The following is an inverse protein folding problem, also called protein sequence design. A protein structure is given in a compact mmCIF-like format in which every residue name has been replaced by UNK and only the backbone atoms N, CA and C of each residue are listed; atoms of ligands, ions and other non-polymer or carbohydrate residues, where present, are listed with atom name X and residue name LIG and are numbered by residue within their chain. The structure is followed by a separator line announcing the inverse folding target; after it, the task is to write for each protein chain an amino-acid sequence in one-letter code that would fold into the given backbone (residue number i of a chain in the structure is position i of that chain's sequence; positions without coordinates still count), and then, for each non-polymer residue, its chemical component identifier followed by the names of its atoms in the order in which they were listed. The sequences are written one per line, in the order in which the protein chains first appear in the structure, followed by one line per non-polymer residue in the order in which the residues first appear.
data_IF_675900228744
#
_entry.id   IF_675900228744
#
_cell.length_a   1.000
_cell.length_b   1.000
_cell.length_c   1.000
_cell.angle_alpha   90.00
_cell.angle_beta   90.00
_cell.angle_gamma   90.00
#
_symmetry.space_group_name_H-M   'P 1'
#
loop_
_entity.id
_entity.type
_entity.pdbx_description
1 polymer ?
#
# COMPACT_ATOMS: atom_id res chain seq x y z
N UNK A 1 -8.46 7.38 -21.25
CA UNK A 1 -9.87 6.50 -21.60
C UNK A 1 -8.88 5.01 -20.89
N UNK A 2 -8.05 4.50 -22.07
CA UNK A 2 -7.15 3.53 -22.01
C UNK A 2 -6.62 3.54 -20.80
N UNK A 3 -6.00 4.16 -19.79
CA UNK A 3 -5.08 4.37 -18.43
C UNK A 3 -6.75 3.97 -17.57
N UNK A 4 -7.48 4.13 -17.67
CA UNK A 4 -8.83 4.38 -16.67
C UNK A 4 -9.34 2.68 -16.85
N UNK A 5 -9.57 2.60 -17.87
CA UNK A 5 -9.92 1.02 -18.08
C UNK A 5 -9.11 0.21 -17.38
N UNK A 6 -7.66 0.22 -17.94
CA UNK A 6 -6.51 -0.65 -17.22
C UNK A 6 -7.01 -0.54 -15.72
N UNK A 7 -6.78 0.66 -15.09
CA UNK A 7 -7.26 0.65 -13.67
C UNK A 7 -8.36 -0.15 -13.07
N UNK A 8 -9.52 0.20 -13.70
CA UNK A 8 -10.42 -0.46 -13.43
C UNK A 8 -10.24 -1.93 -13.29
N UNK A 9 -9.74 -2.61 -14.68
CA UNK A 9 -9.59 -4.00 -15.08
C UNK A 9 -8.62 -4.14 -13.58
N UNK A 10 -7.27 -3.90 -13.60
CA UNK A 10 -6.47 -4.40 -12.64
C UNK A 10 -6.95 -4.21 -11.31
N UNK A 11 -8.07 -3.94 -10.90
CA UNK A 11 -8.92 -3.74 -8.87
C UNK A 11 -9.94 -5.28 -9.69
N UNK A 12 -10.29 -4.90 -10.77
CA UNK A 12 -11.37 -6.30 -10.79
C UNK A 12 -10.60 -7.88 -11.12
N UNK A 13 -9.18 -7.23 -11.25
CA UNK A 13 -8.43 -9.12 -11.21
C UNK A 13 -8.25 -9.45 -9.98
N UNK A 14 -8.14 -8.75 -8.73
CA UNK A 14 -8.15 -8.74 -7.44
C UNK A 14 -9.28 -9.88 -6.80
N UNK A 15 -10.15 -9.43 -7.25
CA UNK A 15 -11.84 -10.22 -6.94
C UNK A 15 -11.64 -11.80 -7.41
N UNK A 16 -11.14 -12.13 -8.81
CA UNK A 16 -10.78 -12.97 -9.31
C UNK A 16 -9.99 -13.85 -8.88
N UNK A 17 -8.83 -13.59 -8.30
CA UNK A 17 -7.98 -14.22 -7.59
C UNK A 17 -8.29 -14.91 -6.33
N UNK A 18 -9.00 -13.63 -5.50
CA UNK A 18 -9.19 -13.67 -4.14
C UNK A 18 -10.53 -15.16 -4.10
N UNK A 19 -11.49 -15.32 -5.34
CA UNK A 19 -12.12 -16.34 -5.42
C UNK A 19 -10.99 -17.67 -5.12
N UNK A 20 -10.60 -17.83 -5.88
CA UNK A 20 -9.28 -18.36 -6.56
C UNK A 20 -8.69 -19.44 -5.55
N UNK A 21 -8.06 -18.36 -4.22
CA UNK A 21 -8.06 -18.79 -2.83
C UNK A 21 -8.61 -18.79 -1.98
N UNK A 22 -9.85 -18.52 -1.92
CA UNK A 22 -10.96 -18.39 -1.16
C UNK A 22 -10.92 -19.56 -0.27
N UNK A 23 -10.60 -20.53 -0.16
CA UNK A 23 -10.54 -21.93 0.40
C UNK A 23 -9.46 -21.67 1.56
N UNK A 24 -8.42 -21.23 1.08
CA UNK A 24 -6.91 -20.63 1.53
C UNK A 24 -6.86 -19.77 2.86
N UNK A 25 -7.48 -18.87 1.93
CA UNK A 25 -7.13 -17.28 3.24
C UNK A 25 -8.25 -17.04 3.66
N UNK A 26 -9.34 -17.36 3.42
CA UNK A 26 -11.04 -16.96 3.98
C UNK A 26 -11.52 -18.02 4.63
N UNK A 27 -11.27 -18.97 4.18
CA UNK A 27 -12.42 -20.64 4.70
C UNK A 27 -11.45 -21.39 6.62
N UNK A 28 -10.19 -20.46 6.26
CA UNK A 28 -9.27 -21.10 6.94
C UNK A 28 -9.28 -20.53 8.34
N UNK A 29 -9.46 -20.66 9.86
CA UNK A 29 -9.71 -20.29 10.78
C UNK A 29 -8.56 -19.93 11.24
N UNK A 30 -7.23 -20.11 10.63
CA UNK A 30 -5.58 -19.28 10.94
C UNK A 30 -5.69 -18.27 10.53
N UNK A 31 -6.36 -17.96 9.44
CA UNK A 31 -6.03 -16.82 8.86
C UNK A 31 -6.93 -15.30 9.01
N UNK A 32 -6.59 -14.60 9.91
CA UNK A 32 -7.19 -13.14 10.13
C UNK A 32 -7.15 -12.13 9.31
N UNK A 33 -7.84 -11.44 9.36
CA UNK A 33 -7.63 -10.06 8.87
C UNK A 33 -7.77 -9.05 9.41
N UNK A 34 -6.80 -8.10 9.83
CA UNK A 34 -7.51 -7.01 11.13
C UNK A 34 -8.17 -6.01 10.62
N UNK A 35 -7.73 -5.47 9.49
CA UNK A 35 -8.23 -4.17 8.08
C UNK A 35 -9.94 -4.65 8.42
N UNK A 36 -10.57 -5.79 8.23
CA UNK A 36 -11.57 -6.38 7.90
C UNK A 36 -11.98 -6.03 9.55
N UNK A 37 -11.76 -6.83 10.32
CA UNK A 37 -12.21 -6.37 12.07
C UNK A 37 -12.77 -4.68 12.27
N UNK A 38 -12.32 -3.59 11.88
CA UNK A 38 -12.54 -2.46 11.88
C UNK A 38 -13.81 -2.46 10.93
N UNK A 39 -14.44 -2.63 9.76
CA UNK A 39 -15.10 -2.79 8.78
C UNK A 39 -16.47 -3.34 9.61
N UNK A 40 -15.93 -4.84 9.94
CA UNK A 40 -17.35 -5.49 10.78
C UNK A 40 -17.56 -5.07 12.18
N UNK A 41 -17.13 -4.36 12.82
CA UNK A 41 -17.25 -3.56 13.89
C UNK A 41 -18.25 -2.27 13.63
N UNK A 42 -18.12 -1.84 12.52
CA UNK A 42 -18.99 -0.34 11.78
C UNK A 42 -20.11 -0.96 11.89
N UNK A 43 -20.45 -2.04 11.03
CA UNK A 43 -21.52 -2.54 10.68
C UNK A 43 -22.20 -3.27 11.27
N UNK A 44 -21.32 -4.01 12.88
CA UNK A 44 -22.13 -4.16 13.84
C UNK A 44 -23.05 -3.05 14.57
N UNK A 45 -22.02 -1.94 14.65
CA UNK A 45 -22.83 -0.51 15.86
C UNK A 45 -23.93 0.09 14.66
N UNK A 46 -23.94 -0.40 13.13
CA UNK A 46 -25.18 0.54 12.47
C UNK A 46 -26.20 -0.62 12.21
N UNK A 47 -25.88 -1.94 12.69
CA UNK A 47 -27.33 -3.03 12.22
C UNK A 47 -27.73 -3.76 14.02
N UNK A 48 -26.84 -3.39 14.88
CA UNK A 48 -27.36 -4.24 16.57
C UNK A 48 -28.14 -3.12 16.57
N UNK A 49 -29.60 -3.40 16.92
CA UNK A 49 -30.41 -2.32 17.95
C UNK A 49 -29.93 -2.65 19.57
N UNK A 50 -28.94 -1.58 20.25
CA UNK A 50 -28.88 -1.82 21.44
C UNK A 50 -29.61 -1.02 22.37
N UNK A 51 -29.82 -1.98 23.18
CA UNK A 51 -31.09 -1.62 24.83
C UNK A 51 -30.07 -0.47 25.31
N UNK A 52 -30.71 0.56 25.48
CA UNK A 52 -29.48 1.65 26.15
C UNK A 52 -29.57 1.31 27.79
N UNK A 53 -28.32 1.83 28.15
CA UNK A 53 -28.52 1.63 29.78
C UNK A 53 -28.10 3.03 30.34
N UNK A 54 -28.89 3.26 31.07
CA UNK A 54 -29.23 5.01 31.65
C UNK A 54 -27.85 5.02 31.60
N UNK A 55 -27.68 6.31 31.44
CA UNK A 55 -26.59 6.94 31.71
C UNK A 55 -25.14 6.88 30.71
N UNK A 56 -25.44 5.88 29.50
CA UNK A 56 -24.58 5.54 28.31
C UNK A 56 -24.75 5.90 26.90
N UNK A 57 -24.16 6.57 26.65
CA UNK A 57 -24.46 6.52 24.92
C UNK A 57 -24.18 5.47 23.98
N UNK A 58 -24.92 5.18 23.23
CA UNK A 58 -25.21 3.68 22.44
C UNK A 58 -24.07 4.13 21.30
N UNK A 59 -23.72 2.65 21.37
CA UNK A 59 -22.65 2.73 20.04
C UNK A 59 -22.47 3.57 18.98
N UNK A 60 -24.35 3.92 17.94
CA UNK A 60 -24.35 4.40 17.41
C UNK A 60 -24.18 6.01 17.48
N UNK A 61 -24.80 6.38 18.66
CA UNK A 61 -24.67 7.41 18.95
C UNK A 61 -23.58 8.20 19.24
N UNK A 62 -22.51 7.61 19.74
CA UNK A 62 -20.72 7.35 19.78
C UNK A 62 -20.33 7.99 18.52
N UNK A 63 -20.40 6.76 17.49
CA UNK A 63 -20.25 6.63 16.09
C UNK A 63 -20.51 8.04 15.91
N UNK A 64 -22.01 8.35 15.31
CA UNK A 64 -22.01 9.68 15.03
C UNK A 64 -21.37 11.11 15.47
N UNK A 65 -21.34 11.55 16.91
CA UNK A 65 -20.45 12.68 17.74
C UNK A 65 -18.94 12.01 17.04
N UNK A 66 -18.32 11.36 17.24
CA UNK A 66 -17.20 11.17 16.91
C UNK A 66 -16.75 11.71 15.15
N UNK A 67 -18.05 10.71 14.41
CA UNK A 67 -17.83 10.94 12.86
C UNK A 67 -18.44 12.44 12.47
N UNK A 68 -18.87 12.88 13.14
CA UNK A 68 -19.58 14.84 13.00
C UNK A 68 -17.94 14.99 13.86
N UNK A 69 -17.83 14.91 14.44
CA UNK A 69 -16.46 15.84 15.03
C UNK A 69 -15.18 15.95 14.15
N UNK A 70 -14.96 14.42 13.93
CA UNK A 70 -13.49 14.33 12.98
C UNK A 70 -14.06 14.77 11.81
N UNK A 71 -15.14 14.55 11.40
CA UNK A 71 -15.61 15.54 9.55
C UNK A 71 -15.29 17.26 10.04
N UNK A 72 -16.00 17.68 11.02
CA UNK A 72 -15.84 19.18 11.24
C UNK A 72 -14.54 19.43 11.48
N UNK A 73 -13.64 18.43 12.46
CA UNK A 73 -11.70 19.04 12.73
C UNK A 73 -11.50 18.64 11.32
N UNK A 74 -11.29 17.79 10.13
CA UNK A 74 -10.86 17.86 8.94
C UNK A 74 -10.84 19.25 8.03
N UNK A 75 -11.58 20.06 8.28
CA UNK A 75 -11.82 21.41 7.86
C UNK A 75 -10.57 22.18 8.42
N UNK A 76 -10.33 21.47 9.33
CA UNK A 76 -8.78 22.79 10.06
C UNK A 76 -7.59 22.39 9.39
N UNK A 77 -7.22 21.39 9.53
CA UNK A 77 -6.07 20.44 8.83
C UNK A 77 -6.44 21.31 7.27
N UNK A 78 -7.01 20.53 6.07
CA UNK A 78 -7.21 20.40 5.21
C UNK A 78 -7.45 21.91 4.68
N UNK A 79 -8.26 23.01 5.21
CA UNK A 79 -8.29 24.14 4.89
C UNK A 79 -7.89 25.47 5.53
N UNK A 80 -7.97 25.52 6.84
CA UNK A 80 -8.03 26.84 7.58
C UNK A 80 -6.72 26.59 8.07
N UNK A 81 -5.89 25.94 8.39
CA UNK A 81 -4.61 25.81 8.88
C UNK A 81 -3.69 24.33 8.57
N UNK A 82 -3.34 24.58 7.40
CA UNK A 82 -2.53 23.50 6.68
C UNK A 82 -1.12 23.00 7.32
N UNK A 83 -0.71 23.94 8.14
CA UNK A 83 0.42 24.19 9.29
C UNK A 83 0.52 23.32 10.39
N UNK A 84 -0.80 22.96 10.60
CA UNK A 84 -1.30 22.11 11.95
C UNK A 84 -0.51 20.36 11.36
N UNK A 85 -0.96 20.19 10.51
CA UNK A 85 -0.57 18.36 9.83
C UNK A 85 1.32 18.48 9.60
N UNK A 86 2.06 19.57 10.19
CA UNK A 86 3.29 19.18 10.12
C UNK A 86 3.71 20.83 10.85
N UNK A 87 3.52 20.73 12.63
CA UNK A 87 4.68 21.53 13.67
C UNK A 87 5.95 21.14 13.72
N UNK A 88 6.68 21.41 12.72
CA UNK A 88 8.01 21.16 12.82
C UNK A 88 8.86 22.50 13.93
N UNK A 89 9.17 21.78 15.41
CA UNK A 89 9.93 22.57 16.22
C UNK A 89 11.16 23.92 15.78
N UNK A 90 11.92 22.53 15.08
CA UNK A 90 13.54 22.51 15.20
C UNK A 90 13.29 23.95 13.77
N UNK A 91 12.35 23.99 12.75
CA UNK A 91 12.39 24.59 11.72
C UNK A 91 11.88 26.07 12.78
N UNK A 92 11.08 26.11 13.38
CA UNK A 92 10.55 27.17 14.03
C UNK A 92 11.52 27.76 14.94
N UNK A 93 12.23 27.14 15.44
CA UNK A 93 13.51 28.06 16.25
C UNK A 93 14.66 28.05 15.96
N UNK A 94 15.06 27.50 14.43
CA UNK A 94 16.20 27.37 13.69
C UNK A 94 15.73 27.82 12.09
N UNK A 95 15.11 29.12 11.90
CA UNK A 95 14.67 29.57 10.85
C UNK A 95 15.73 29.70 9.52
N UNK A 96 16.96 30.46 9.96
CA UNK A 96 18.42 30.53 8.78
C UNK A 96 19.51 29.63 8.73
N UNK A 97 18.96 28.19 9.34
CA UNK A 97 20.24 26.78 9.15
C UNK A 97 19.55 26.06 8.50
N UNK A 98 20.21 25.68 7.28
CA UNK A 98 19.57 24.49 6.25
C UNK A 98 19.70 23.32 6.81
N UNK A 99 20.62 23.11 7.39
CA UNK A 99 21.06 21.84 8.28
C UNK A 99 19.64 21.63 9.47
N UNK A 100 19.54 22.23 9.75
CA UNK A 100 18.63 21.80 11.38
C UNK A 100 17.31 22.02 10.46
N UNK A 101 16.98 22.73 9.31
CA UNK A 101 15.68 22.51 8.31
C UNK A 101 15.90 21.25 7.54
N UNK A 102 16.85 20.65 7.38
CA UNK A 102 16.81 19.11 7.16
C UNK A 102 16.79 18.23 8.08
N UNK A 103 17.06 18.67 8.81
CA UNK A 103 16.76 17.43 10.40
C UNK A 103 15.62 17.92 10.72
N UNK A 104 15.16 18.83 11.13
CA UNK A 104 13.90 19.23 11.73
C UNK A 104 12.56 19.06 11.15
N UNK A 105 12.09 18.99 9.41
CA UNK A 105 10.98 19.11 8.14
C UNK A 105 10.56 17.89 8.06
N UNK A 106 9.51 17.86 8.41
CA UNK A 106 8.38 17.00 8.57
C UNK A 106 8.00 16.67 7.38
N UNK A 107 8.14 17.33 6.22
CA UNK A 107 7.49 17.14 5.07
C UNK A 107 8.92 16.96 3.72
N UNK A 108 10.07 17.83 4.15
CA UNK A 108 11.36 17.35 3.30
C UNK A 108 12.36 17.04 3.74
N UNK A 109 12.46 16.69 5.06
CA UNK A 109 13.28 16.50 6.19
C UNK A 109 13.55 15.44 6.86
N UNK A 110 13.99 14.65 8.02
CA UNK A 110 14.08 13.90 8.53
C UNK A 110 13.08 13.65 9.83
N UNK A 111 11.95 14.76 9.96
CA UNK A 111 10.81 15.10 10.80
C UNK A 111 11.41 15.06 12.50
N UNK A 112 12.73 15.03 12.65
CA UNK A 112 12.75 15.28 13.96
C UNK A 112 12.28 16.37 14.92
N UNK A 113 11.38 16.21 15.39
CA UNK A 113 10.52 17.01 16.69
C UNK A 113 9.85 17.45 15.64
N UNK A 114 9.04 16.98 15.02
CA UNK A 114 8.09 17.18 13.70
C UNK A 114 6.84 16.57 14.65
N UNK A 115 5.85 17.29 14.88
CA UNK A 115 4.76 16.68 15.29
C UNK A 115 3.40 17.11 14.14
N UNK A 116 2.32 16.47 14.16
CA UNK A 116 1.15 16.43 13.10
C UNK A 116 -0.05 16.33 14.11
N UNK A 117 -0.91 17.53 14.28
CA UNK A 117 -2.01 17.12 14.70
C UNK A 117 -3.34 16.22 14.24
N UNK A 118 -3.14 16.20 12.78
CA UNK A 118 -4.05 15.59 11.79
C UNK A 118 -3.98 14.34 11.44
N UNK A 119 -4.84 13.62 12.08
CA UNK A 119 -5.18 12.10 12.03
C UNK A 119 -4.54 11.39 10.96
N UNK A 120 -5.10 11.80 9.62
CA UNK A 120 -4.57 11.50 8.26
C UNK A 120 -3.43 11.79 7.69
N UNK A 121 -2.77 12.44 8.61
CA UNK A 121 -0.92 12.62 8.56
C UNK A 121 -0.08 11.52 9.39
N UNK A 122 -0.70 11.04 10.45
CA UNK A 122 -0.26 10.55 11.48
C UNK A 122 -0.49 8.90 10.87
N UNK A 123 -1.80 8.74 10.59
CA UNK A 123 -2.19 7.73 10.37
C UNK A 123 -1.80 6.96 8.89
N UNK A 124 -1.52 7.71 7.89
CA UNK A 124 -0.81 7.78 6.68
C UNK A 124 0.16 6.74 6.59
N UNK A 125 0.72 6.43 7.37
CA UNK A 125 1.89 5.33 7.31
C UNK A 125 1.74 3.78 7.26
N UNK A 126 0.70 3.90 8.48
CA UNK A 126 -0.13 2.07 9.12
C UNK A 126 -1.13 2.12 8.66
N UNK A 127 -1.80 3.09 7.88
CA UNK A 127 -3.28 3.20 7.53
C UNK A 127 -4.08 3.21 8.61
N UNK A 128 -4.48 1.82 9.53
CA UNK A 128 -5.05 2.71 11.11
C UNK A 128 -4.35 1.88 11.69
N UNK A 129 -3.55 2.23 12.59
CA UNK A 129 -2.47 1.84 13.97
C UNK A 129 -3.77 1.33 14.73
N UNK A 130 -4.90 1.26 14.80
CA UNK A 130 -5.50 0.37 15.68
C UNK A 130 -5.82 -0.62 15.09
N UNK A 131 -5.89 -1.08 14.20
CA UNK A 131 -6.30 -2.41 13.52
C UNK A 131 -5.17 -3.39 13.59
N UNK A 132 -3.64 -2.87 13.47
CA UNK A 132 -2.62 -3.33 13.64
C UNK A 132 -2.36 -4.16 14.68
N UNK A 133 -1.68 -5.06 15.08
CA UNK A 133 -0.96 -5.94 15.65
C UNK A 133 -0.34 -5.18 16.41
N UNK A 134 0.58 -4.40 18.11
CA UNK A 134 1.59 -3.85 18.55
C UNK A 134 3.07 -4.93 17.82
N UNK A 135 3.36 -5.75 17.84
CA UNK A 135 4.90 -6.34 17.36
C UNK A 135 4.76 -5.62 16.01
N UNK A 136 3.64 -6.17 15.16
CA UNK A 136 3.87 -5.11 13.81
C UNK A 136 4.33 -3.89 13.86
N UNK A 137 3.77 -2.93 14.58
CA UNK A 137 4.17 -1.77 15.05
C UNK A 137 5.64 -1.16 15.19
N UNK A 138 5.72 -2.42 16.16
CA UNK A 138 7.37 -2.13 16.60
C UNK A 138 8.60 -2.21 15.74
N UNK A 139 8.12 -3.50 14.81
CA UNK A 139 9.33 -3.85 13.91
C UNK A 139 9.32 -3.27 12.78
N UNK A 140 8.27 -2.48 12.32
CA UNK A 140 8.05 -1.15 11.74
C UNK A 140 8.80 -0.14 12.33
N UNK A 141 8.23 0.11 13.11
CA UNK A 141 8.83 1.60 13.99
C UNK A 141 10.42 1.11 14.07
N UNK A 142 11.02 -0.06 14.26
CA UNK A 142 12.71 -0.17 14.30
C UNK A 142 13.23 -0.34 12.81
N UNK A 143 12.88 -0.85 11.60
CA UNK A 143 13.13 -0.51 10.54
C UNK A 143 13.46 1.06 9.81
N UNK A 144 11.94 1.59 10.62
CA UNK A 144 11.73 3.12 10.32
C UNK A 144 13.25 3.80 10.51
N UNK A 145 13.39 3.49 12.00
CA UNK A 145 14.74 4.30 12.86
C UNK A 145 16.10 3.70 12.04
N UNK A 146 16.39 2.30 11.64
CA UNK A 146 17.37 2.04 10.99
C UNK A 146 17.30 2.85 9.91
N UNK A 147 16.69 2.89 8.65
CA UNK A 147 16.33 3.21 7.23
C UNK A 147 16.44 4.60 7.33
N UNK A 148 15.89 5.72 7.75
CA UNK A 148 15.34 6.80 7.75
C UNK A 148 16.49 7.86 8.88
N UNK A 149 17.07 7.29 10.37
CA UNK A 149 18.02 7.66 10.94
C UNK A 149 19.08 7.64 11.03
N UNK A 150 19.80 6.14 10.38
CA UNK A 150 20.91 5.69 9.94
C UNK A 150 21.30 5.78 9.23
N UNK A 151 20.56 5.13 8.02
CA UNK A 151 20.70 4.44 6.73
C UNK A 151 20.66 5.64 5.45
N UNK A 152 19.92 6.49 5.59
CA UNK A 152 19.24 8.13 4.60
C UNK A 152 20.92 8.61 4.96
N UNK A 153 20.85 9.12 6.44
CA UNK A 153 22.20 10.33 6.99
C UNK A 153 23.21 9.42 6.72
N UNK A 154 23.76 8.38 6.67
CA UNK A 154 25.35 8.08 6.47
C UNK A 154 25.62 7.81 4.98
N UNK A 155 24.29 7.78 3.87
CA UNK A 155 24.76 7.93 3.19
C UNK A 155 24.46 9.36 2.49
N UNK A 156 23.61 10.05 3.03
CA UNK A 156 23.69 11.54 2.52
C UNK A 156 24.85 12.24 2.76
N UNK A 157 25.36 12.06 4.18
CA UNK A 157 26.82 12.82 4.60
C UNK A 157 28.20 12.41 3.44
N UNK A 158 27.70 11.08 3.82
CA UNK A 158 28.98 10.12 3.36
C UNK A 158 29.25 10.62 1.12
N UNK A 159 28.48 11.33 0.84
CA UNK A 159 27.70 11.87 -0.76
C UNK A 159 27.67 10.38 -1.38
N UNK A 160 27.44 9.06 -0.63
CA UNK A 160 26.90 8.03 -1.77
C UNK A 160 26.00 8.16 -2.96
N UNK A 161 26.17 8.22 -4.08
CA UNK A 161 25.78 8.51 -4.85
C UNK A 161 25.22 9.99 -5.37
N UNK A 162 26.03 10.82 -5.11
CA UNK A 162 26.33 12.42 -5.68
C UNK A 162 25.20 12.66 -4.99
N UNK A 163 24.54 12.26 -3.27
CA UNK A 163 23.59 12.68 -3.01
C UNK A 163 23.42 13.78 -2.63
N UNK A 164 24.37 14.53 -2.48
CA UNK A 164 24.36 15.83 -2.12
C UNK A 164 24.03 17.07 -3.14
N UNK A 165 23.98 15.97 -4.12
CA UNK A 165 23.61 17.25 -5.51
C UNK A 165 21.80 17.44 -5.66
N UNK A 166 21.06 16.38 -4.31
CA UNK A 166 19.57 16.45 -4.86
C UNK A 166 18.95 16.21 -3.10
N UNK A 167 17.61 17.38 -3.02
CA UNK A 167 17.15 17.37 -1.89
C UNK A 167 17.38 15.99 -1.34
N UNK A 168 17.13 16.03 0.22
CA UNK A 168 17.33 14.58 1.19
C UNK A 168 15.80 14.16 1.10
N UNK A 169 14.71 14.40 0.74
CA UNK A 169 13.38 13.58 0.96
C UNK A 169 12.91 14.43 0.06
N UNK A 170 12.75 13.45 -1.53
CA UNK A 170 11.88 13.75 -2.89
C UNK A 170 11.60 12.54 -3.75
N UNK A 171 10.48 12.71 -4.18
CA UNK A 171 10.18 11.79 -4.80
C UNK A 171 10.23 12.44 -6.14
N UNK A 172 10.71 13.33 -6.56
CA UNK A 172 11.52 13.88 -8.27
C UNK A 172 12.32 13.09 -8.95
N UNK A 173 12.35 13.15 -10.03
CA UNK A 173 13.48 12.90 -10.87
C UNK A 173 14.41 14.12 -10.89
N UNK A 174 15.61 13.60 -11.29
CA UNK A 174 16.77 14.80 -11.72
C UNK A 174 17.70 14.34 -12.34
N UNK A 175 18.13 15.54 -12.81
CA UNK A 175 19.37 15.65 -13.60
C UNK A 175 20.68 15.70 -13.37
N UNK A 176 21.43 15.17 -14.00
CA UNK A 176 22.62 15.46 -13.73
C UNK A 176 23.22 16.35 -12.69
N UNK A 177 22.64 17.81 -12.55
CA UNK A 177 23.06 19.27 -12.50
C UNK A 177 22.08 19.20 -11.04
N UNK A 178 21.46 18.32 -10.68
CA UNK A 178 20.42 18.60 -9.68
C UNK A 178 19.01 19.10 -10.19
N UNK A 179 18.88 19.41 -11.21
CA UNK A 179 16.99 20.06 -11.70
C UNK A 179 16.37 18.99 -11.94
N UNK A 180 15.16 19.60 -11.87
CA UNK A 180 13.95 18.19 -11.96
C UNK A 180 14.21 17.99 -13.33
N UNK A 181 14.04 16.85 -13.66
CA UNK A 181 14.47 16.17 -14.81
C UNK A 181 12.87 16.40 -15.77
N UNK A 182 13.32 16.86 -17.42
CA UNK A 182 12.34 17.55 -18.11
C UNK A 182 11.61 15.88 -19.05
N UNK A 183 11.06 15.37 -18.82
CA UNK A 183 10.20 14.04 -19.26
C UNK A 183 9.86 14.64 -20.31
N UNK A 184 9.28 15.38 -20.95
CA UNK A 184 9.01 16.12 -21.97
C UNK A 184 9.62 16.36 -23.44
N UNK A 185 10.54 16.41 -23.42
CA UNK A 185 11.92 16.33 -23.87
C UNK A 185 12.18 15.22 -24.68
N UNK A 186 11.98 14.08 -24.03
CA UNK A 186 12.47 12.16 -24.06
C UNK A 186 11.00 11.75 -24.51
N UNK A 187 10.10 12.30 -24.36
CA UNK A 187 8.75 11.65 -24.38
C UNK A 187 8.18 12.47 -26.41
N UNK A 188 8.59 11.58 -27.12
CA UNK A 188 7.83 12.26 -28.05
C UNK A 188 6.04 12.18 -27.60
N UNK A 189 5.40 13.32 -27.86
CA UNK A 189 4.02 13.87 -27.77
C UNK A 189 2.80 12.78 -28.24
N UNK A 190 3.24 12.19 -29.71
CA UNK A 190 2.18 11.58 -30.52
C UNK A 190 2.00 10.47 -29.67
N UNK A 191 3.27 9.50 -30.05
CA UNK A 191 3.46 8.11 -30.20
C UNK A 191 3.86 7.95 -28.16
N UNK A 192 4.15 8.89 -27.23
CA UNK A 192 4.63 8.26 -26.08
C UNK A 192 5.96 7.49 -26.15
N UNK A 193 6.05 7.67 -27.13
CA UNK A 193 7.73 6.66 -27.14
C UNK A 193 8.77 7.01 -26.88
N UNK A 194 9.86 6.81 -25.60
CA UNK A 194 11.02 6.99 -25.30
C UNK A 194 11.97 7.21 -26.80
N UNK A 195 12.27 8.74 -26.75
CA UNK A 195 13.48 9.08 -27.53
C UNK A 195 14.89 8.49 -26.96
N UNK A 196 15.92 7.47 -27.59
CA UNK A 196 17.12 6.98 -27.07
C UNK A 196 18.10 7.83 -27.40
N UNK A 197 17.80 8.77 -28.30
CA UNK A 197 18.76 9.64 -28.98
C UNK A 197 18.95 10.70 -27.99
N UNK A 198 17.80 11.77 -27.96
CA UNK A 198 17.14 12.83 -26.85
C UNK A 198 17.58 12.77 -25.02
N UNK A 199 17.46 11.15 -24.83
CA UNK A 199 18.02 10.43 -23.73
C UNK A 199 19.74 10.47 -24.03
N UNK A 200 20.02 10.08 -24.53
CA UNK A 200 21.63 10.27 -24.75
C UNK A 200 22.19 11.30 -24.03
N UNK A 201 21.65 12.22 -24.88
CA UNK A 201 21.93 14.04 -24.91
C UNK A 201 21.69 14.54 -23.79
N UNK A 202 20.23 14.41 -23.47
CA UNK A 202 20.07 14.83 -21.80
C UNK A 202 20.66 14.60 -20.60
N UNK A 203 21.30 12.77 -20.84
CA UNK A 203 22.00 12.10 -19.72
C UNK A 203 20.76 11.37 -18.89
N UNK A 204 21.40 10.58 -18.35
CA UNK A 204 20.30 9.44 -17.57
C UNK A 204 19.41 10.18 -16.29
N UNK A 205 18.53 9.84 -15.96
CA UNK A 205 17.70 10.00 -14.89
C UNK A 205 18.57 9.62 -13.90
N UNK A 206 18.07 10.38 -12.61
CA UNK A 206 19.10 10.30 -11.25
C UNK A 206 17.63 10.18 -10.16
N UNK A 207 18.01 9.67 -9.67
CA UNK A 207 17.08 9.08 -8.10
C UNK A 207 17.68 9.90 -6.94
N UNK A 208 16.73 10.55 -5.92
CA UNK A 208 17.06 11.33 -4.94
C UNK A 208 17.62 10.21 -3.98
N UNK A 209 18.38 10.19 -2.86
CA UNK A 209 18.74 9.04 -2.13
C UNK A 209 17.54 8.20 -1.64
N UNK A 210 16.52 8.96 -0.77
CA UNK A 210 15.63 8.30 0.05
C UNK A 210 14.51 7.71 -1.01
N UNK A 211 14.37 8.31 -2.25
CA UNK A 211 13.67 7.44 -3.71
C UNK A 211 14.35 6.15 -4.10
N UNK A 212 15.40 6.05 -3.99
CA UNK A 212 16.32 4.92 -4.08
C UNK A 212 16.08 3.88 -3.42
N UNK A 213 16.09 4.32 -1.54
CA UNK A 213 15.99 3.17 -0.39
C UNK A 213 14.55 2.95 -0.64
N UNK A 214 13.62 3.61 -0.60
CA UNK A 214 12.27 3.34 -1.14
C UNK A 214 12.15 1.75 -2.14
N UNK A 215 12.36 2.25 -3.51
CA UNK A 215 12.14 1.32 -4.20
C UNK A 215 13.73 -0.21 -3.88
N UNK A 216 14.61 0.19 -3.08
CA UNK A 216 15.68 -1.03 -2.53
C UNK A 216 14.76 -1.68 -1.63
N UNK A 217 14.01 -1.06 -0.62
CA UNK A 217 13.14 -1.77 0.39
C UNK A 217 11.83 -2.44 -0.14
N UNK A 218 11.06 -1.92 -1.39
CA UNK A 218 10.17 -2.26 -1.73
C UNK A 218 10.29 -4.00 -2.73
N UNK A 219 11.62 -3.95 -3.20
CA UNK A 219 12.07 -5.38 -4.05
C UNK A 219 12.33 -6.00 -2.56
N UNK A 220 13.32 -5.39 -2.05
CA UNK A 220 13.35 -6.42 -0.37
C UNK A 220 11.91 -6.80 0.31
N UNK A 221 10.96 -6.07 0.43
CA UNK A 221 9.97 -7.00 1.37
C UNK A 221 9.28 -7.66 0.18
N UNK A 222 8.90 -7.69 -1.27
CA UNK A 222 8.67 -8.81 -1.87
C UNK A 222 9.52 -9.90 -2.00
N UNK A 223 10.55 -10.18 -1.92
CA UNK A 223 11.40 -11.25 -1.34
C UNK A 223 11.84 -11.66 0.13
N UNK A 224 11.39 -11.09 1.09
CA UNK A 224 11.22 -11.49 2.34
C UNK A 224 9.80 -11.85 2.50
N UNK A 225 8.80 -11.32 2.08
CA UNK A 225 7.48 -11.87 2.22
C UNK A 225 7.35 -14.08 1.68
N UNK A 226 8.24 -13.84 0.76
CA UNK A 226 8.35 -15.33 0.31
C UNK A 226 9.49 -16.44 0.60
N UNK A 227 10.49 -15.58 1.49
CA UNK A 227 11.14 -15.98 2.26
C UNK A 227 10.65 -16.46 3.55
N UNK A 228 9.98 -15.59 4.06
CA UNK A 228 9.35 -15.56 5.20
C UNK A 228 8.22 -16.84 5.18
N UNK A 229 7.03 -16.74 4.56
CA UNK A 229 6.29 -17.94 3.79
C UNK A 229 7.11 -19.04 3.69
N UNK A 230 8.07 -19.58 3.30
CA UNK A 230 8.76 -20.39 2.62
C UNK A 230 8.99 -21.23 3.95
N UNK A 231 9.71 -19.91 4.89
CA UNK A 231 10.65 -21.08 6.39
C UNK A 231 9.66 -21.00 7.20
N UNK A 232 8.54 -20.15 7.45
CA UNK A 232 7.81 -20.47 8.57
C UNK A 232 6.26 -21.38 8.33
N UNK A 233 5.75 -21.09 7.63
CA UNK A 233 4.37 -21.87 6.75
C UNK A 233 4.43 -22.51 5.61
N UNK A 234 5.62 -22.92 5.14
CA UNK A 234 5.93 -23.72 3.28
C UNK A 234 5.46 -24.89 4.14
N UNK A 235 6.14 -25.58 5.06
CA UNK A 235 5.53 -26.91 5.93
C UNK A 235 3.73 -27.35 5.76
N UNK A 236 3.14 -26.18 6.12
CA UNK A 236 2.02 -26.37 6.04
C UNK A 236 1.31 -26.22 5.41
N UNK A 237 1.38 -25.48 4.06
CA UNK A 237 1.33 -25.08 2.82
C UNK A 237 1.38 -26.30 1.91
N UNK A 238 2.82 -26.97 2.23
CA UNK A 238 3.16 -28.24 1.54
C UNK A 238 2.03 -29.14 1.65
N UNK A 239 1.95 -29.45 3.61
CA UNK A 239 0.61 -30.29 3.53
C UNK A 239 -0.52 -29.77 3.60
N UNK A 240 -1.03 -28.53 2.98
CA UNK A 240 -2.77 -28.35 2.85
C UNK A 240 -2.55 -29.01 1.06
N UNK A 241 -1.35 -28.72 0.15
CA UNK A 241 -1.11 -28.85 -0.85
C UNK A 241 -0.84 -30.61 -0.91
N UNK A 242 -0.64 -31.00 -0.61
CA UNK A 242 -0.81 -32.68 -0.49
C UNK A 242 -2.26 -33.51 -0.03
N UNK A 243 -2.80 -32.90 0.90
CA UNK A 243 -3.52 -33.56 1.67
C UNK A 243 -5.47 -32.73 0.89
N UNK A 244 -5.43 -31.73 -0.19
CA UNK A 244 -6.06 -30.92 -0.23
C UNK A 244 -7.33 -31.99 -0.07
N UNK A 245 -7.71 -33.39 -0.58
CA UNK A 245 -8.87 -34.13 -0.80
C UNK A 245 -9.01 -34.54 0.24
N UNK A 246 -8.20 -34.61 2.08
CA UNK A 246 -8.31 -34.90 3.25
C UNK A 246 -8.63 -33.53 4.19
N UNK A 247 -7.42 -32.58 4.23
CA UNK A 247 -7.38 -31.69 4.85
C UNK A 247 -8.67 -30.76 4.73
N UNK A 248 -9.61 -31.04 3.78
CA UNK A 248 -10.95 -30.95 3.60
C UNK A 248 -11.85 -30.53 4.22
N UNK A 249 -12.17 -32.20 5.06
CA UNK A 249 -12.80 -32.87 5.55
C UNK A 249 -12.72 -33.26 6.66
N UNK A 250 -11.10 -33.07 7.48
CA UNK A 250 -10.99 -33.20 8.84
C UNK A 250 -10.54 -32.30 9.56
N UNK A 251 -10.31 -30.96 9.31
CA UNK A 251 -9.46 -30.30 10.27
C UNK A 251 -10.25 -28.87 10.14
N UNK A 252 -11.55 -28.76 11.46
CA UNK A 252 -11.48 -27.68 12.19
C UNK A 252 -12.70 -26.61 11.20
N UNK A 253 -13.47 -26.65 10.39
CA UNK A 253 -14.80 -25.82 10.77
C UNK A 253 -14.86 -24.93 11.97
N UNK A 254 -14.22 -23.56 12.37
CA UNK A 254 -14.21 -22.89 13.14
C UNK A 254 -15.78 -22.33 13.92
N UNK A 255 -16.07 -22.26 14.52
CA UNK A 255 -17.45 -22.05 14.82
C UNK A 255 -18.18 -20.75 14.28
N UNK A 256 -17.40 -19.75 13.64
CA UNK A 256 -17.81 -18.77 12.44
C UNK A 256 -17.65 -19.36 10.81
N UNK A 257 -17.15 -20.48 11.06
CA UNK A 257 -17.44 -20.49 9.57
C UNK A 257 -18.42 -21.78 9.45
N UNK A 258 -18.37 -22.64 10.67
CA UNK A 258 -19.91 -23.61 10.65
C UNK A 258 -21.47 -22.52 10.70
N UNK A 259 -21.01 -21.20 11.18
CA UNK A 259 -22.41 -20.31 11.05
C UNK A 259 -22.27 -19.76 9.97
N UNK A 260 -21.26 -19.40 9.32
CA UNK A 260 -21.24 -18.72 7.73
C UNK A 260 -21.85 -19.82 7.01
N UNK A 261 -21.58 -20.97 6.73
CA UNK A 261 -22.28 -22.29 6.09
C UNK A 261 -23.48 -22.46 5.99
N UNK A 262 -23.67 -22.34 7.81
CA UNK A 262 -25.33 -22.86 8.08
C UNK A 262 -25.88 -21.44 7.07
N UNK A 263 -25.81 -20.18 7.13
CA UNK A 263 -26.54 -18.81 6.72
C UNK A 263 -26.30 -18.68 5.69
N UNK A 264 -25.56 -18.83 5.09
CA UNK A 264 -24.96 -18.25 3.72
C UNK A 264 -24.84 -19.03 2.82
N UNK A 265 -25.35 -19.34 1.93
CA UNK A 265 -24.99 -20.33 0.15
C UNK A 265 -23.44 -19.77 -0.19
N UNK A 266 -22.42 -20.63 -0.27
CA UNK A 266 -21.04 -20.04 -0.81
C UNK A 266 -21.08 -19.80 -2.76
N UNK A 267 -20.54 -19.01 -2.91
CA UNK A 267 -20.84 -18.66 -4.05
C UNK A 267 -19.72 -19.72 -5.03
N UNK A 268 -20.31 -20.26 -5.98
CA UNK A 268 -19.55 -20.85 -6.68
C UNK A 268 -18.10 -20.62 -7.12
N UNK A 269 -17.05 -21.33 -7.65
CA UNK A 269 -15.89 -21.53 -8.14
C UNK A 269 -16.04 -20.70 -9.51
N UNK A 270 -16.86 -21.02 -10.55
CA UNK A 270 -16.71 -20.47 -11.57
C UNK A 270 -17.46 -19.27 -11.77
N UNK A 271 -17.69 -18.46 -11.63
CA UNK A 271 -18.02 -17.38 -11.13
C UNK A 271 -16.51 -16.53 -11.35
N UNK A 272 -15.58 -16.52 -10.41
CA UNK A 272 -14.45 -15.89 -10.55
C UNK A 272 -13.40 -16.46 -11.07
N UNK A 273 -13.74 -17.70 -12.03
CA UNK A 273 -13.08 -18.42 -12.88
C UNK A 273 -13.31 -17.57 -14.09
N UNK A 274 -14.45 -17.50 -14.76
CA UNK A 274 -15.23 -16.41 -15.48
C UNK A 274 -14.45 -14.78 -15.50
N UNK A 275 -15.00 -14.31 -13.91
CA UNK A 275 -14.50 -12.81 -13.77
C UNK A 275 -12.77 -12.94 -14.11
N UNK A 276 -12.23 -13.81 -13.97
CA UNK A 276 -10.96 -13.78 -14.00
C UNK A 276 -10.17 -13.74 -15.66
N UNK A 277 -11.16 -14.53 -16.15
CA UNK A 277 -10.87 -14.64 -17.78
C UNK A 277 -11.22 -13.51 -18.50
N UNK A 278 -12.60 -13.06 -18.12
CA UNK A 278 -13.05 -11.85 -18.64
C UNK A 278 -12.37 -10.49 -18.14
N UNK A 279 -11.81 -10.14 -17.05
CA UNK A 279 -11.37 -9.44 -17.03
C UNK A 279 -9.36 -9.20 -17.68
N UNK A 280 -8.58 -10.30 -17.28
CA UNK A 280 -7.66 -10.37 -18.46
C UNK A 280 -7.76 -10.22 -20.40
N UNK A 281 -9.07 -10.67 -20.60
CA UNK A 281 -9.26 -10.28 -21.89
C UNK A 281 -9.49 -9.04 -21.92
N UNK A 282 -9.97 -8.12 -21.05
CA UNK A 282 -10.14 -6.74 -21.23
C UNK A 282 -9.25 -5.74 -21.05
N UNK A 283 -8.46 -6.54 -19.92
CA UNK A 283 -6.54 -6.04 -20.08
C UNK A 283 -5.67 -6.15 -21.27
N UNK A 284 -6.12 -7.05 -21.90
CA UNK A 284 -5.47 -7.27 -22.67
C UNK A 284 -5.61 -6.18 -24.28
N UNK A 285 -7.28 -6.34 -24.43
CA UNK A 285 -7.81 -5.48 -25.43
C UNK A 285 -7.59 -3.60 -24.99
N UNK A 286 -7.45 -3.56 -23.72
CA UNK A 286 -6.69 -2.02 -23.56
C UNK A 286 -5.99 -1.81 -23.87
N UNK A 287 -4.81 -3.19 -23.53
CA UNK A 287 -3.38 -2.44 -23.76
C UNK A 287 -2.50 -2.34 -24.93
N UNK A 288 -3.23 -3.77 -25.94
CA UNK A 288 -2.95 -3.28 -27.43
C UNK A 288 -3.87 -2.45 -28.27
N UNK A 289 -5.25 -1.92 -27.79
CA UNK A 289 -6.37 -1.32 -28.14
C UNK A 289 -5.97 0.07 -28.05
N UNK A 290 -6.65 1.12 -28.42
CA UNK A 290 -6.12 2.56 -28.21
C UNK A 290 -4.92 3.37 -28.62
N UNK A 291 -4.37 2.73 -30.46
CA UNK A 291 -3.22 3.28 -30.84
C UNK A 291 -1.87 2.90 -29.86
N UNK A 292 -1.90 2.22 -29.29
CA UNK A 292 -0.76 1.51 -28.02
C UNK A 292 -0.43 2.64 -27.72
N UNK A 293 -1.25 3.26 -26.53
CA UNK A 293 -0.38 4.17 -25.88
C UNK A 293 0.05 3.15 -24.26
N UNK A 294 -0.35 2.45 -24.09
CA UNK A 294 0.16 2.09 -23.56
C UNK A 294 1.92 1.02 -23.04
N UNK A 295 2.01 0.65 -24.63
CA UNK A 295 2.80 0.13 -24.70
C UNK A 295 3.52 -1.31 -24.29
N UNK A 296 2.42 -2.17 -23.02
CA UNK A 296 2.23 -3.00 -22.60
C UNK A 296 1.98 -4.26 -24.13
N UNK A 297 2.44 -5.04 -23.77
CA UNK A 297 2.62 -6.31 -24.92
C UNK A 297 1.43 -7.43 -24.20
N UNK A 298 0.44 -7.95 -25.05
CA UNK A 298 -0.27 -9.19 -24.44
C UNK A 298 0.30 -9.59 -23.65
N UNK A 299 1.70 -10.38 -23.73
CA UNK A 299 2.06 -11.21 -23.20
C UNK A 299 2.22 -10.86 -21.67
N UNK A 300 3.31 -9.29 -21.19
CA UNK A 300 3.08 -8.49 -19.99
C UNK A 300 2.24 -9.00 -19.40
N UNK A 301 0.62 -9.03 -19.96
CA UNK A 301 -0.65 -9.08 -18.95
C UNK A 301 -0.51 -9.69 -18.76
N UNK A 302 -0.32 -11.34 -19.36
CA UNK A 302 -0.11 -12.80 -18.86
C UNK A 302 0.82 -12.94 -17.63
N UNK A 303 2.42 -12.09 -17.80
CA UNK A 303 2.86 -12.18 -16.89
C UNK A 303 2.95 -11.71 -15.54
N UNK A 304 2.43 -10.14 -15.63
CA UNK A 304 1.68 -9.05 -14.63
C UNK A 304 0.68 -10.32 -13.81
N UNK A 305 -0.45 -10.98 -14.41
CA UNK A 305 -1.17 -11.79 -13.70
C UNK A 305 -0.73 -13.15 -13.18
N UNK A 306 0.40 -13.77 -13.78
CA UNK A 306 1.54 -14.68 -13.33
C UNK A 306 2.11 -14.40 -12.17
N UNK A 307 2.67 -12.93 -11.81
CA UNK A 307 3.17 -12.53 -10.66
C UNK A 307 1.95 -12.24 -9.74
N UNK A 308 0.91 -11.53 -10.05
CA UNK A 308 -0.06 -11.75 -8.84
C UNK A 308 -0.81 -12.81 -8.19
N UNK A 309 -1.04 -13.77 -8.91
CA UNK A 309 -1.34 -15.26 -8.61
C UNK A 309 -0.18 -15.88 -7.66
N UNK A 310 0.79 -15.62 -8.00
CA UNK A 310 2.17 -16.07 -7.42
C UNK A 310 2.26 -15.42 -5.94
N UNK A 311 1.84 -13.83 -5.94
CA UNK A 311 2.35 -13.36 -5.04
C UNK A 311 0.76 -13.41 -4.05
N UNK A 312 -0.41 -13.82 -4.41
CA UNK A 312 -1.69 -13.61 -3.72
C UNK A 312 -1.37 -14.13 -2.13
N UNK A 313 -1.03 -15.68 -2.86
CA UNK A 313 -1.15 -16.64 -1.24
C UNK A 313 0.06 -16.30 -0.29
N UNK A 314 1.34 -15.73 -0.72
CA UNK A 314 2.68 -15.33 0.55
C UNK A 314 2.08 -13.84 0.97
N UNK A 315 1.41 -13.20 0.50
CA UNK A 315 0.84 -12.02 0.68
C UNK A 315 -0.71 -11.99 1.79
N UNK A 316 -1.74 -12.78 1.35
CA UNK A 316 -2.85 -12.86 1.73
C UNK A 316 -2.64 -13.72 3.25
#
# INVERSE_FOLDING_TARGET
MAAFLLVQTTQLLGYGLAGIFRKYLVDSPYMWWPGNLVQVSLFKALNHKEKRKKGTLTRLQFFLTVFIASFAYYAVPGFLFPAISTISVLCLVYKKSVTMQQIGSGLHGLGIASFGLDWSTVAGFLGSPLASPASAIINTMISFFLIIYVVLPLGYWTNTYKAKHFPLISANLFDSSGKIYNTTRIINANSFTLNIHEEERYGRMNLSLSFALVYALSFASLTASFTHVALHNGKDIWKMWQNTKEYGKEKVDDVHMRLMKRNYEPVPQWWFYLLLFLVIGLSIITCEGFNGQLQLPWWGVLFVAGIALLFTLPIG
#
